data_IF_957600069201
#
_entry.id   IF_957600069201
#
_cell.length_a   1.000
_cell.length_b   1.000
_cell.length_c   1.000
_cell.angle_alpha   90.00
_cell.angle_beta   90.00
_cell.angle_gamma   90.00
#
_symmetry.space_group_name_H-M   'P 1'
#
loop_
_entity.id
_entity.type
_entity.pdbx_description
1 polymer ?
#
# COMPACT_ATOMS: atom_id res chain seq x y z
N UNK A 1 -7.16 21.43 -1.86
CA UNK A 1 -6.60 21.52 -3.27
C UNK A 1 -8.32 21.03 -4.05
N UNK A 2 -8.78 21.86 -4.99
CA UNK A 2 -10.16 21.71 -5.66
C UNK A 2 -9.48 20.95 -6.62
N UNK A 3 -9.59 19.43 -6.77
CA UNK A 3 -9.05 18.66 -7.94
C UNK A 3 -10.27 19.29 -9.00
N UNK A 4 -9.70 19.80 -9.75
CA UNK A 4 -10.78 20.91 -10.60
C UNK A 4 -12.03 19.83 -11.20
N UNK A 5 -12.90 20.28 -11.15
CA UNK A 5 -14.35 19.33 -11.58
C UNK A 5 -14.56 20.36 -12.87
N UNK A 6 -14.13 19.25 -13.92
CA UNK A 6 -13.81 18.80 -15.29
C UNK A 6 -15.08 18.64 -15.81
N UNK A 7 -15.26 19.74 -17.21
CA UNK A 7 -16.75 19.28 -17.48
C UNK A 7 -17.52 18.37 -17.87
N UNK A 8 -18.33 18.00 -18.32
CA UNK A 8 -19.00 16.97 -18.83
C UNK A 8 -18.62 15.90 -19.75
N UNK A 9 -17.25 16.68 -20.93
CA UNK A 9 -17.06 15.99 -21.43
C UNK A 9 -15.34 15.59 -21.52
N UNK A 10 -15.79 14.61 -20.90
CA UNK A 10 -13.83 14.14 -20.44
C UNK A 10 -13.54 13.42 -22.07
N UNK A 11 -12.92 13.64 -22.70
CA UNK A 11 -11.93 13.55 -23.62
C UNK A 11 -10.75 12.46 -23.57
N UNK A 12 -10.61 11.97 -22.06
CA UNK A 12 -9.56 11.28 -21.85
C UNK A 12 -10.13 9.79 -21.31
N UNK A 13 -9.34 8.86 -21.76
CA UNK A 13 -9.88 7.45 -21.08
C UNK A 13 -9.73 7.25 -19.65
N UNK A 14 -9.91 6.66 -18.51
CA UNK A 14 -10.08 6.62 -17.47
C UNK A 14 -8.05 6.36 -16.86
N UNK A 15 -7.66 5.59 -17.59
CA UNK A 15 -6.29 5.41 -17.43
C UNK A 15 -5.73 6.41 -17.17
N UNK A 16 -5.55 7.68 -17.84
CA UNK A 16 -5.34 8.61 -18.50
C UNK A 16 -5.66 9.85 -17.43
N UNK A 17 -7.12 10.01 -17.13
CA UNK A 17 -7.31 10.57 -15.77
C UNK A 17 -6.37 10.23 -14.65
N UNK A 18 -6.50 8.99 -14.29
CA UNK A 18 -5.70 8.40 -13.25
C UNK A 18 -4.38 8.75 -13.27
N UNK A 19 -3.30 8.79 -14.28
CA UNK A 19 -1.87 9.30 -14.55
C UNK A 19 -1.67 10.45 -14.48
N UNK A 20 -2.88 11.69 -15.07
CA UNK A 20 -2.78 12.80 -14.80
C UNK A 20 -2.92 13.83 -13.27
N UNK A 21 -3.05 12.53 -12.73
CA UNK A 21 -2.96 13.08 -11.40
C UNK A 21 -1.49 13.05 -10.71
N UNK A 22 -0.31 12.59 -11.68
CA UNK A 22 0.56 12.64 -11.54
C UNK A 22 1.05 14.03 -11.97
N UNK A 23 1.73 15.08 -11.35
CA UNK A 23 2.34 16.36 -11.37
C UNK A 23 3.27 16.36 -12.60
N UNK A 24 3.25 17.25 -13.24
CA UNK A 24 4.17 17.26 -14.61
C UNK A 24 5.73 17.11 -13.97
N UNK A 25 5.72 18.26 -13.19
CA UNK A 25 7.09 18.85 -12.49
C UNK A 25 7.55 17.41 -12.07
N UNK A 26 7.09 16.36 -10.61
CA UNK A 26 7.05 15.15 -10.09
C UNK A 26 8.37 14.04 -11.38
N UNK A 27 7.14 14.11 -12.40
CA UNK A 27 7.56 13.05 -13.49
C UNK A 27 8.81 13.51 -13.89
N UNK A 28 9.05 15.11 -14.49
CA UNK A 28 10.22 15.74 -14.80
C UNK A 28 11.44 15.41 -13.90
N UNK A 29 11.26 15.81 -12.84
CA UNK A 29 12.03 16.19 -11.42
C UNK A 29 12.76 14.96 -11.06
N UNK A 30 12.15 13.81 -11.43
CA UNK A 30 12.43 12.64 -11.55
C UNK A 30 13.56 11.46 -12.37
N UNK A 31 12.84 11.81 -13.89
CA UNK A 31 13.55 11.15 -14.84
C UNK A 31 14.77 11.69 -14.82
N UNK A 32 14.66 13.49 -14.55
CA UNK A 32 16.04 14.14 -14.29
C UNK A 32 17.10 13.76 -13.96
N UNK A 33 16.88 13.57 -12.44
CA UNK A 33 17.82 12.89 -11.58
C UNK A 33 18.13 12.21 -11.47
N UNK A 34 17.26 10.95 -12.27
CA UNK A 34 17.89 9.27 -12.27
C UNK A 34 18.40 9.31 -14.37
N UNK A 35 18.41 10.25 -14.80
CA UNK A 35 18.56 10.10 -16.06
C UNK A 35 18.19 9.17 -17.08
N UNK A 36 16.93 8.81 -16.86
CA UNK A 36 16.22 7.31 -17.17
C UNK A 36 15.79 7.78 -18.83
N UNK A 37 15.42 9.17 -19.26
CA UNK A 37 15.46 8.63 -20.68
C UNK A 37 16.49 9.51 -21.64
N UNK A 38 17.69 9.99 -20.62
CA UNK A 38 18.99 9.75 -21.51
C UNK A 38 19.16 8.67 -22.86
N UNK A 39 19.32 9.29 -23.76
CA UNK A 39 19.39 7.82 -24.98
C UNK A 39 18.32 7.32 -25.46
N UNK A 40 17.01 7.40 -24.95
CA UNK A 40 15.91 7.05 -25.18
C UNK A 40 15.12 7.91 -26.16
N UNK A 41 14.81 7.14 -27.67
CA UNK A 41 13.93 7.78 -28.60
C UNK A 41 12.72 6.93 -28.41
N UNK A 42 12.61 5.82 -28.50
CA UNK A 42 11.24 5.28 -29.32
C UNK A 42 10.17 5.04 -27.15
N UNK A 43 11.13 4.51 -26.49
CA UNK A 43 9.96 4.38 -24.86
C UNK A 43 10.83 5.24 -23.81
N UNK A 44 10.11 5.82 -23.39
CA UNK A 44 10.91 6.71 -22.46
C UNK A 44 9.89 6.34 -20.95
N UNK A 45 10.44 6.94 -19.65
CA UNK A 45 9.85 6.83 -18.41
C UNK A 45 8.41 6.64 -18.34
N UNK A 46 7.84 7.35 -19.35
CA UNK A 46 6.39 8.09 -19.54
C UNK A 46 5.79 6.69 -19.52
N UNK A 47 6.08 6.33 -20.95
CA UNK A 47 5.55 5.11 -21.84
C UNK A 47 5.20 3.98 -20.83
N UNK A 48 6.61 3.73 -20.25
CA UNK A 48 6.93 2.20 -19.09
C UNK A 48 5.96 2.68 -17.96
N UNK A 49 5.52 3.76 -17.43
CA UNK A 49 4.98 4.28 -16.35
C UNK A 49 3.07 3.87 -17.35
N UNK A 50 3.26 3.75 -18.20
CA UNK A 50 1.60 4.09 -19.08
C UNK A 50 1.15 2.49 -19.28
N UNK A 51 2.60 1.41 -19.64
CA UNK A 51 2.34 0.27 -19.95
C UNK A 51 2.24 -0.37 -18.88
N UNK A 52 3.12 -0.23 -17.89
CA UNK A 52 2.73 -1.36 -16.86
C UNK A 52 1.80 -0.77 -15.68
N UNK A 53 1.11 0.29 -15.71
CA UNK A 53 -0.19 0.64 -14.53
C UNK A 53 -0.95 0.24 -15.80
N UNK A 54 -1.14 -0.08 -17.08
CA UNK A 54 -1.82 -0.61 -18.36
C UNK A 54 -2.29 -2.14 -17.74
N UNK A 55 -0.85 -2.57 -17.54
CA UNK A 55 -0.83 -4.37 -17.27
C UNK A 55 -1.45 -4.43 -16.50
N UNK A 56 -1.02 -3.50 -15.05
CA UNK A 56 -1.66 -4.32 -12.91
C UNK A 56 -2.98 -3.83 -13.66
N UNK A 57 -3.66 -3.32 -13.45
CA UNK A 57 -5.19 -2.45 -13.68
C UNK A 57 -5.62 -3.50 -14.54
N UNK A 58 -5.36 -3.64 -15.82
CA UNK A 58 -6.31 -4.73 -16.90
C UNK A 58 -5.92 -6.15 -16.83
N UNK A 59 -4.96 -6.63 -15.05
CA UNK A 59 -4.58 -7.99 -15.32
C UNK A 59 -4.32 -8.41 -16.31
N UNK A 60 -2.86 -7.57 -16.88
CA UNK A 60 -2.02 -8.75 -17.78
C UNK A 60 -0.90 -9.45 -17.58
N UNK A 61 -1.15 -10.83 -18.48
CA UNK A 61 0.07 -11.57 -17.83
C UNK A 61 1.16 -11.58 -18.28
N UNK A 62 0.98 -10.86 -19.72
CA UNK A 62 2.44 -10.91 -20.50
C UNK A 62 2.53 -9.45 -20.73
N UNK A 63 4.06 -9.07 -21.31
CA UNK A 63 4.36 -8.02 -22.10
C UNK A 63 3.57 -7.98 -22.94
N UNK A 64 3.29 -8.93 -24.11
CA UNK A 64 2.40 -8.98 -25.34
C UNK A 64 0.73 -8.92 -25.47
N UNK A 65 0.43 -9.04 -23.66
CA UNK A 65 -1.46 -8.66 -23.42
C UNK A 65 -0.89 -7.39 -23.81
N UNK A 66 -0.21 -6.69 -22.60
CA UNK A 66 -0.33 -5.21 -22.89
C UNK A 66 -0.03 -4.42 -24.14
N UNK A 67 0.93 -5.00 -24.65
CA UNK A 67 1.30 -4.33 -26.31
C UNK A 67 -0.43 -4.34 -26.86
N UNK A 68 -0.98 -5.21 -26.78
CA UNK A 68 -1.93 -6.07 -27.89
C UNK A 68 -3.39 -4.55 -27.27
N UNK A 69 -3.71 -4.42 -25.77
CA UNK A 69 -4.42 -3.95 -25.13
C UNK A 69 -4.39 -2.00 -25.57
N UNK A 70 -3.28 -1.83 -25.20
CA UNK A 70 -2.84 -0.40 -25.79
C UNK A 70 -2.77 -0.09 -27.20
N UNK A 71 -2.82 -1.15 -28.04
CA UNK A 71 -2.69 -0.77 -29.67
C UNK A 71 -3.78 -0.98 -30.35
N UNK A 72 -5.14 -1.31 -29.09
CA UNK A 72 -6.50 -1.51 -29.45
C UNK A 72 -6.78 -0.38 -30.28
N UNK A 73 -6.35 0.60 -29.66
CA UNK A 73 -7.08 2.15 -30.85
C UNK A 73 -6.15 2.75 -30.77
N UNK A 74 -5.66 3.94 -32.76
CA UNK A 74 -4.55 4.05 -32.20
C UNK A 74 -5.30 6.27 -31.85
N UNK A 75 -6.71 6.13 -31.77
CA UNK A 75 -7.14 7.35 -31.02
C UNK A 75 -6.54 7.11 -29.42
N UNK A 76 -6.95 5.78 -28.88
CA UNK A 76 -6.78 5.42 -27.53
C UNK A 76 -5.50 5.62 -27.23
N UNK A 77 -4.27 5.39 -27.83
CA UNK A 77 -2.40 5.39 -27.94
C UNK A 77 -2.79 6.91 -27.91
N UNK A 78 -2.72 7.73 -28.67
CA UNK A 78 -2.70 8.64 -28.56
C UNK A 78 -3.12 9.69 -27.47
N UNK A 79 -3.94 9.35 -27.16
CA UNK A 79 -4.97 9.82 -25.80
C UNK A 79 -4.14 9.60 -24.81
N UNK A 80 -3.66 8.70 -24.30
CA UNK A 80 -2.76 7.86 -23.13
C UNK A 80 -1.37 8.97 -23.22
N UNK A 81 -0.89 9.49 -24.68
CA UNK A 81 0.11 10.08 -24.56
C UNK A 81 1.27 9.79 -24.97
N UNK A 82 1.04 8.29 -25.75
CA UNK A 82 2.21 7.45 -26.73
C UNK A 82 2.29 7.95 -28.15
N UNK A 83 3.41 7.57 -27.74
CA UNK A 83 3.77 8.01 -29.58
C UNK A 83 3.59 6.94 -30.65
N UNK A 84 4.42 6.11 -30.03
CA UNK A 84 4.14 4.59 -30.77
C UNK A 84 3.63 3.69 -29.57
N UNK A 85 2.88 1.98 -30.16
CA UNK A 85 2.61 0.74 -29.77
C UNK A 85 3.71 0.62 -29.08
N UNK A 86 4.03 0.50 -27.60
CA UNK A 86 5.07 -0.45 -26.58
C UNK A 86 5.41 -1.62 -27.12
N UNK A 87 6.27 -2.48 -28.23
CA UNK A 87 6.37 -3.66 -28.30
C UNK A 87 6.88 -4.72 -27.35
N UNK A 88 6.70 -5.69 -27.21
CA UNK A 88 7.09 -6.64 -26.16
C UNK A 88 8.86 -6.36 -26.29
N UNK A 89 9.84 -6.43 -27.15
CA UNK A 89 11.01 -6.29 -26.79
C UNK A 89 11.67 -4.89 -26.10
N UNK A 90 10.69 -3.88 -26.56
CA UNK A 90 11.23 -2.41 -25.82
C UNK A 90 10.58 -2.36 -24.76
N UNK A 91 9.83 -3.32 -24.18
CA UNK A 91 9.22 -3.28 -22.74
C UNK A 91 10.15 -4.20 -21.60
N UNK A 92 10.66 -5.20 -22.63
CA UNK A 92 11.52 -6.06 -21.62
C UNK A 92 12.65 -5.45 -21.72
N UNK A 93 13.42 -4.69 -22.44
CA UNK A 93 14.70 -3.63 -22.25
C UNK A 93 14.40 -2.69 -21.30
N UNK A 94 13.12 -2.16 -21.80
CA UNK A 94 13.11 -0.87 -20.53
C UNK A 94 13.07 -1.53 -18.85
N UNK A 95 12.42 -2.29 -18.84
CA UNK A 95 11.92 -2.86 -17.61
C UNK A 95 13.34 -3.62 -17.06
N UNK A 96 14.40 -4.47 -17.84
CA UNK A 96 15.26 -4.62 -17.25
C UNK A 96 16.67 -3.26 -16.92
N UNK A 97 16.60 -2.28 -18.21
CA UNK A 97 17.59 -1.63 -18.08
C UNK A 97 17.27 -0.24 -17.06
N UNK A 98 16.02 0.38 -17.08
CA UNK A 98 15.75 1.29 -16.52
C UNK A 98 15.67 1.40 -15.32
N UNK A 99 16.70 2.44 -14.75
CA UNK A 99 16.86 2.82 -13.59
C UNK A 99 15.29 2.74 -11.99
N UNK A 100 14.79 1.63 -11.67
CA UNK A 100 13.58 1.71 -10.91
C UNK A 100 13.44 2.85 -10.37
N UNK A 101 14.42 3.24 -9.46
CA UNK A 101 14.83 4.49 -8.78
C UNK A 101 14.02 5.78 -9.11
N UNK A 102 13.96 5.62 -10.38
CA UNK A 102 13.07 6.66 -10.68
C UNK A 102 11.20 6.45 -10.76
N UNK A 103 10.87 5.72 -10.46
CA UNK A 103 9.66 5.16 -10.11
C UNK A 103 9.29 5.76 -8.60
N UNK A 104 10.36 4.73 -7.51
CA UNK A 104 10.54 4.92 -5.85
C UNK A 104 10.11 6.65 -5.95
N UNK A 105 11.05 7.51 -6.45
CA UNK A 105 11.37 8.78 -6.03
C UNK A 105 9.91 9.98 -6.21
N UNK A 106 9.32 8.94 -7.84
CA UNK A 106 7.84 9.47 -8.52
C UNK A 106 6.99 9.23 -7.20
N UNK A 107 6.45 8.26 -6.59
CA UNK A 107 6.22 7.75 -5.33
C UNK A 107 6.33 8.57 -4.08
N UNK A 108 7.57 8.70 -3.34
CA UNK A 108 7.39 9.56 -2.78
C UNK A 108 7.27 10.99 -2.86
N UNK A 109 7.44 11.28 -3.87
CA UNK A 109 7.51 12.99 -4.08
C UNK A 109 5.86 12.79 -4.44
N UNK A 110 4.51 12.46 -4.70
CA UNK A 110 3.49 12.23 -5.03
C UNK A 110 2.90 12.16 -3.14
N UNK A 111 3.65 11.03 -2.30
CA UNK A 111 2.76 11.29 -1.46
C UNK A 111 3.25 12.46 -0.64
N UNK A 112 4.48 13.61 -0.72
CA UNK A 112 4.82 14.40 -0.11
C UNK A 112 3.63 15.57 -0.66
N UNK A 113 3.66 15.13 -2.16
CA UNK A 113 2.25 16.75 -2.88
C UNK A 113 0.75 16.20 -2.28
N UNK A 114 0.79 15.04 -1.63
CA UNK A 114 -0.91 14.91 -1.64
C UNK A 114 -0.88 14.47 -0.17
N UNK A 115 -0.05 15.01 0.87
CA UNK A 115 -0.18 14.66 1.92
C UNK A 115 -1.30 15.35 2.88
N UNK A 116 -1.46 16.88 2.59
CA UNK A 116 -2.18 17.13 3.24
C UNK A 116 -3.96 16.70 2.81
N UNK A 117 -4.05 16.09 1.74
CA UNK A 117 -5.55 15.57 0.59
C UNK A 117 -5.60 13.83 1.67
N UNK A 118 -4.22 13.57 1.41
CA UNK A 118 -4.44 12.25 2.21
C UNK A 118 -4.51 12.22 3.95
N UNK A 119 -4.15 12.89 4.70
CA UNK A 119 -4.46 13.24 5.88
C UNK A 119 -5.74 13.45 6.85
N UNK A 120 -6.82 13.41 6.14
CA UNK A 120 -8.30 13.66 6.19
C UNK A 120 -8.45 12.30 7.09
N UNK A 121 -8.59 12.75 8.06
CA UNK A 121 -9.46 11.72 9.10
C UNK A 121 -10.55 11.09 9.20
N UNK A 122 -11.60 11.89 8.37
CA UNK A 122 -12.98 11.06 8.54
C UNK A 122 -13.19 9.70 8.62
N UNK A 123 -12.19 8.89 8.67
CA UNK A 123 -13.01 7.68 8.02
C UNK A 123 -11.79 6.41 8.99
N UNK A 124 -11.22 7.42 10.35
CA UNK A 124 -10.47 6.51 10.52
C UNK A 124 -10.67 6.58 12.07
N UNK A 125 -10.42 5.04 12.66
CA UNK A 125 -10.86 4.99 14.17
C UNK A 125 -10.05 5.67 14.67
N UNK A 126 -10.38 6.81 15.92
CA UNK A 126 -9.23 7.64 16.07
C UNK A 126 -9.38 6.90 17.98
N UNK A 127 -7.73 6.93 18.12
CA UNK A 127 -7.73 6.62 19.92
C UNK A 127 -7.50 7.81 20.40
N UNK A 128 -7.97 8.38 21.37
CA UNK A 128 -8.31 9.54 21.67
C UNK A 128 -7.02 9.89 22.42
N UNK A 129 -6.49 9.35 23.39
CA UNK A 129 -5.44 8.90 24.37
C UNK A 129 -3.90 9.61 23.17
N UNK A 130 -3.86 9.08 21.72
CA UNK A 130 -2.80 9.50 21.34
C UNK A 130 -3.09 9.69 19.98
N UNK A 131 -4.33 10.96 19.69
CA UNK A 131 -5.14 11.46 18.28
C UNK A 131 -3.73 12.26 17.63
N UNK A 132 -2.98 13.00 18.37
CA UNK A 132 -2.18 13.60 17.87
C UNK A 132 -0.78 13.18 17.58
N UNK A 133 -0.12 12.12 17.96
CA UNK A 133 0.63 11.69 17.76
C UNK A 133 0.60 10.98 16.97
N UNK A 134 2.04 10.91 16.22
CA UNK A 134 2.51 10.30 14.40
C UNK A 134 2.42 8.38 15.37
N UNK A 135 1.51 7.92 14.24
CA UNK A 135 1.70 6.15 14.53
C UNK A 135 2.37 5.59 13.37
N UNK A 136 3.30 4.69 13.59
CA UNK A 136 3.66 4.20 12.47
C UNK A 136 4.18 2.82 12.84
N UNK A 137 3.06 1.99 11.81
CA UNK A 137 3.22 0.72 11.72
C UNK A 137 4.34 -0.20 10.78
N UNK A 138 4.37 -1.27 11.66
CA UNK A 138 5.92 -2.20 10.56
C UNK A 138 5.31 -3.09 10.93
N UNK A 139 5.60 -4.06 9.31
CA UNK A 139 5.23 -5.27 8.56
C UNK A 139 6.22 -5.45 7.42
N UNK A 140 6.32 -6.82 6.79
CA UNK A 140 6.70 -6.97 5.94
C UNK A 140 5.95 -8.31 5.21
N UNK A 141 5.91 -8.57 4.03
CA UNK A 141 4.98 -9.12 2.72
C UNK A 141 6.16 -10.02 2.29
N UNK A 142 6.07 -11.44 2.13
CA UNK A 142 6.80 -11.96 1.22
C UNK A 142 5.77 -12.35 0.21
N UNK A 143 6.62 -12.50 -0.77
CA UNK A 143 5.98 -12.44 -2.60
C UNK A 143 6.93 -13.93 -3.08
N UNK A 144 6.41 -14.95 -3.31
CA UNK A 144 6.98 -16.18 -3.45
C UNK A 144 7.07 -16.02 -5.27
N UNK A 145 8.49 -16.53 -5.63
CA UNK A 145 9.12 -16.37 -6.85
C UNK A 145 9.58 -17.90 -7.28
N UNK A 146 9.61 -18.03 -8.68
CA UNK A 146 10.19 -19.15 -9.35
C UNK A 146 11.61 -19.43 -9.30
N UNK A 147 12.06 -19.88 -8.70
CA UNK A 147 13.50 -19.99 -8.35
C UNK A 147 14.55 -19.75 -10.04
N UNK A 148 13.90 -21.02 -11.00
CA UNK A 148 14.37 -21.03 -12.24
C UNK A 148 14.34 -19.56 -12.77
N UNK A 149 13.47 -18.64 -12.61
CA UNK A 149 13.36 -17.71 -13.34
C UNK A 149 13.63 -16.35 -12.63
N UNK A 150 14.04 -15.90 -11.20
CA UNK A 150 14.75 -15.25 -10.31
C UNK A 150 15.62 -15.31 -9.83
N UNK A 151 16.85 -15.92 -9.92
CA UNK A 151 18.19 -16.59 -9.47
C UNK A 151 18.84 -15.50 -8.73
N UNK A 152 18.22 -14.19 -8.51
CA UNK A 152 18.82 -13.16 -7.82
C UNK A 152 18.23 -13.15 -6.26
N UNK A 153 16.88 -13.77 -6.28
CA UNK A 153 15.70 -13.94 -4.89
C UNK A 153 16.13 -15.33 -4.61
N UNK A 154 16.97 -15.74 -4.20
CA UNK A 154 17.17 -16.42 -3.23
C UNK A 154 16.59 -17.27 -2.10
N UNK A 155 15.80 -18.08 -1.40
CA UNK A 155 15.39 -17.75 -0.43
C UNK A 155 15.33 -19.31 0.78
N UNK A 156 15.42 -20.45 -0.10
CA UNK A 156 15.62 -21.93 -0.06
C UNK A 156 16.31 -22.63 -0.77
N UNK A 157 16.08 -23.69 -1.01
CA UNK A 157 17.12 -24.73 -1.79
C UNK A 157 16.17 -25.16 -3.26
N UNK A 158 14.50 -24.67 -2.86
CA UNK A 158 13.77 -24.72 -4.19
C UNK A 158 12.61 -23.46 -4.41
N UNK A 159 13.00 -22.53 -3.49
CA UNK A 159 11.96 -21.32 -3.61
C UNK A 159 12.48 -19.67 -3.44
N UNK A 160 12.31 -18.83 -4.46
CA UNK A 160 12.69 -18.14 -4.73
C UNK A 160 11.72 -16.96 -3.76
N UNK A 161 12.45 -16.07 -3.43
CA UNK A 161 11.33 -14.77 -2.84
C UNK A 161 11.81 -14.11 -2.53
N UNK A 162 10.92 -12.55 -2.69
CA UNK A 162 11.27 -11.35 -1.91
C UNK A 162 10.28 -11.02 -0.91
N UNK A 163 11.24 -9.71 -0.10
CA UNK A 163 10.61 -9.22 1.16
C UNK A 163 9.95 -8.22 1.21
N UNK A 164 8.44 -7.74 1.70
CA UNK A 164 8.22 -6.21 1.04
C UNK A 164 8.30 -5.31 2.82
N UNK A 165 9.00 -5.23 2.83
CA UNK A 165 9.57 -4.13 4.53
C UNK A 165 9.03 -2.91 3.96
N UNK A 166 7.61 -2.76 5.05
CA UNK A 166 7.07 -1.81 5.14
C UNK A 166 6.95 -0.57 6.51
N UNK A 167 7.11 0.18 6.02
CA UNK A 167 6.41 1.23 7.34
C UNK A 167 4.85 2.41 6.70
N UNK A 168 4.19 2.12 7.18
CA UNK A 168 2.66 2.13 7.08
C UNK A 168 2.65 4.01 8.18
N UNK A 169 2.58 5.27 7.88
CA UNK A 169 1.91 5.98 8.48
C UNK A 169 0.48 6.10 8.49
N UNK A 170 -0.27 5.65 9.81
CA UNK A 170 -1.47 6.01 10.08
C UNK A 170 -2.26 7.09 9.62
N UNK A 171 -1.47 8.30 9.90
CA UNK A 171 -1.93 9.20 9.81
C UNK A 171 -2.30 9.57 8.33
N UNK A 172 -1.44 9.36 6.98
CA UNK A 172 -1.56 9.13 5.37
C UNK A 172 -2.36 8.22 4.98
N UNK A 173 -2.10 6.87 5.94
CA UNK A 173 -2.95 5.37 5.41
C UNK A 173 -2.00 5.15 4.40
N UNK A 174 -0.59 4.97 4.00
CA UNK A 174 0.17 4.72 3.41
C UNK A 174 1.46 4.39 3.60
N UNK A 175 1.71 3.78 2.86
CA UNK A 175 3.35 3.00 3.29
C UNK A 175 3.92 4.68 2.85
N UNK A 176 4.46 4.84 4.21
CA UNK A 176 5.55 6.06 4.01
C UNK A 176 7.28 5.81 3.79
N UNK A 177 7.43 4.61 3.93
CA UNK A 177 8.72 3.72 3.62
C UNK A 177 8.64 2.69 2.78
N UNK A 178 9.22 1.58 2.15
CA UNK A 178 9.48 0.76 1.72
C UNK A 178 11.05 0.12 1.39
N UNK A 179 11.22 -0.87 1.86
CA UNK A 179 12.42 -1.59 1.46
C UNK A 179 12.09 -3.01 1.03
N UNK A 180 12.64 -3.22 -0.38
CA UNK A 180 12.95 -4.58 -0.82
C UNK A 180 14.00 -5.55 -1.13
N UNK A 181 14.07 -6.54 -0.25
CA UNK A 181 14.89 -7.54 -0.13
C UNK A 181 14.74 -8.87 -0.30
N UNK A 182 15.64 -9.90 -0.62
CA UNK A 182 15.50 -11.46 -0.72
C UNK A 182 14.78 -11.91 0.73
N UNK A 183 13.78 -12.47 0.25
CA UNK A 183 13.37 -13.32 1.52
C UNK A 183 13.91 -13.92 2.47
N UNK A 184 15.06 -14.32 2.63
CA UNK A 184 16.38 -14.46 3.40
C UNK A 184 16.71 -13.80 4.52
N UNK A 185 16.43 -12.05 4.10
CA UNK A 185 16.87 -10.94 4.95
C UNK A 185 15.91 -11.25 6.03
N UNK A 186 16.22 -11.79 7.68
CA UNK A 186 15.23 -11.22 8.91
C UNK A 186 14.40 -9.88 8.61
N UNK A 187 13.46 -9.78 9.36
CA UNK A 187 12.64 -9.25 9.22
C UNK A 187 13.33 -7.44 10.15
N UNK A 188 13.88 -7.45 11.65
CA UNK A 188 14.67 -6.29 12.28
C UNK A 188 15.54 -5.87 10.89
N UNK A 189 15.95 -6.28 10.23
CA UNK A 189 17.18 -6.21 9.39
C UNK A 189 16.59 -5.41 8.27
N UNK A 190 15.41 -5.75 7.97
CA UNK A 190 15.17 -5.23 6.74
C UNK A 190 15.04 -3.72 6.90
N UNK A 191 14.54 -2.93 8.40
CA UNK A 191 14.27 -1.81 8.62
C UNK A 191 15.18 -1.21 9.49
N UNK A 192 16.59 -1.86 9.90
CA UNK A 192 17.28 -1.60 10.90
C UNK A 192 17.67 -0.27 11.05
N UNK A 193 17.91 0.61 9.23
CA UNK A 193 18.20 1.79 9.30
C UNK A 193 17.22 2.91 9.40
N UNK A 194 16.14 2.53 9.84
CA UNK A 194 14.78 3.62 9.59
C UNK A 194 15.29 4.37 11.51
N UNK A 195 14.86 5.64 11.33
CA UNK A 195 15.12 6.15 12.13
C UNK A 195 13.89 7.21 12.62
N UNK A 196 13.22 7.25 13.29
CA UNK A 196 11.86 8.04 13.69
C UNK A 196 11.79 9.30 14.63
N UNK A 197 11.62 10.05 14.45
CA UNK A 197 11.07 10.96 15.00
C UNK A 197 10.87 11.05 16.20
N UNK A 198 12.17 11.87 17.57
CA UNK A 198 11.21 11.52 18.51
C UNK A 198 9.78 11.56 18.98
N UNK A 199 9.17 11.00 20.02
CA UNK A 199 7.41 10.82 20.46
C UNK A 199 6.74 9.85 19.34
N UNK A 200 7.54 9.23 17.88
CA UNK A 200 6.50 8.36 17.35
C UNK A 200 6.50 7.10 17.83
N UNK A 201 5.38 6.78 17.74
CA UNK A 201 4.48 5.30 18.34
C UNK A 201 4.67 4.30 16.67
N UNK A 202 5.61 3.36 17.54
CA UNK A 202 6.09 1.97 16.22
C UNK A 202 5.17 1.16 16.87
N UNK A 203 4.63 0.76 15.91
CA UNK A 203 3.68 -0.94 15.70
C UNK A 203 4.52 -1.83 15.10
N UNK A 204 5.20 -2.99 15.95
CA UNK A 204 5.56 -3.60 15.43
C UNK A 204 5.28 -5.03 15.53
N UNK A 205 4.84 -6.08 14.39
CA UNK A 205 4.66 -7.54 14.65
C UNK A 205 5.97 -8.32 15.34
N UNK A 206 5.66 -9.76 15.99
CA UNK A 206 6.39 -10.38 16.69
C UNK A 206 7.86 -10.59 16.19
N UNK A 207 7.75 -11.01 14.94
CA UNK A 207 9.00 -10.82 14.11
C UNK A 207 10.28 -9.77 14.01
N UNK A 208 9.46 -8.70 14.48
CA UNK A 208 10.50 -7.24 14.88
C UNK A 208 11.15 -7.44 16.17
N UNK A 209 10.37 -8.65 17.13
CA UNK A 209 10.73 -8.36 18.73
C UNK A 209 12.69 -9.04 18.71
N UNK A 210 13.33 -7.54 18.81
CA UNK A 210 14.44 -7.63 19.08
C UNK A 210 15.08 -6.63 20.32
N UNK A 211 16.20 -7.16 21.35
CA UNK A 211 16.51 -6.20 22.49
C UNK A 211 17.53 -4.67 21.87
N UNK A 212 17.87 -5.14 21.00
CA UNK A 212 18.50 -4.07 20.56
C UNK A 212 18.06 -2.89 19.77
N UNK A 213 17.04 -3.14 18.76
CA UNK A 213 16.24 -2.43 18.27
C UNK A 213 15.17 -1.92 19.76
N UNK A 214 14.85 -2.46 20.47
CA UNK A 214 13.64 -1.87 21.73
C UNK A 214 14.79 -0.48 22.51
N UNK A 215 16.28 -1.33 22.47
CA UNK A 215 17.15 -0.16 22.90
C UNK A 215 17.18 1.08 22.46
N UNK A 216 17.34 0.81 21.15
CA UNK A 216 17.32 1.70 20.07
C UNK A 216 16.04 2.80 19.70
N UNK A 217 14.66 2.47 20.04
CA UNK A 217 13.41 3.05 20.35
C UNK A 217 13.85 3.85 21.41
N UNK A 218 14.04 3.59 22.54
CA UNK A 218 14.05 3.81 23.80
C UNK A 218 15.31 5.10 23.49
N UNK A 219 16.42 4.73 23.45
CA UNK A 219 17.35 6.00 23.03
C UNK A 219 16.50 7.55 22.41
N UNK A 220 16.33 6.86 21.19
CA UNK A 220 15.52 7.77 20.35
C UNK A 220 14.00 8.45 20.75
N UNK A 221 13.75 7.58 22.27
CA UNK A 221 12.86 8.38 22.73
C UNK A 221 11.35 8.06 22.23
N UNK A 222 11.36 6.78 21.31
CA UNK A 222 10.51 6.68 20.72
C UNK A 222 9.29 5.76 21.50
N UNK A 223 8.08 5.44 21.32
CA UNK A 223 7.32 4.68 22.31
C UNK A 223 7.11 3.27 20.85
N UNK A 224 7.06 1.82 21.46
CA UNK A 224 6.94 0.72 20.65
C UNK A 224 5.79 0.11 21.39
N UNK A 225 5.14 -0.88 20.27
CA UNK A 225 3.97 -1.50 20.96
C UNK A 225 4.28 -3.43 19.81
N UNK A 226 4.84 -4.06 20.91
CA UNK A 226 4.84 -4.88 20.08
C UNK A 226 4.34 -6.60 20.95
N UNK A 227 4.14 -7.80 19.87
CA UNK A 227 4.11 -9.19 20.71
C UNK A 227 5.47 -9.46 21.50
N UNK A 228 5.08 -10.11 22.93
CA UNK A 228 5.98 -10.69 23.33
C UNK A 228 6.58 -12.33 22.74
N UNK A 229 7.49 -12.21 22.50
CA UNK A 229 8.29 -14.01 22.32
C UNK A 229 8.07 -14.79 23.48
N UNK A 230 7.59 -15.93 22.97
CA UNK A 230 6.94 -17.18 24.03
C UNK A 230 8.38 -17.76 24.98
N UNK A 231 9.53 -17.59 24.58
CA UNK A 231 10.79 -17.62 25.42
C UNK A 231 11.49 -16.77 26.15
N UNK A 232 11.06 -15.42 26.57
CA UNK A 232 11.53 -14.82 26.90
C UNK A 232 11.67 -14.51 28.29
N UNK A 233 12.72 -14.68 28.95
CA UNK A 233 12.38 -14.25 30.64
C UNK A 233 12.81 -13.17 31.05
N UNK A 234 11.80 -13.03 32.10
CA UNK A 234 11.11 -11.64 32.48
C UNK A 234 10.71 -12.06 33.90
N UNK A 235 10.88 -10.77 34.71
CA UNK A 235 10.72 -10.91 36.21
C UNK A 235 9.07 -10.20 36.08
N UNK A 236 8.07 -10.01 36.62
CA UNK A 236 6.80 -9.14 36.95
C UNK A 236 7.53 -8.44 38.21
N UNK A 237 7.30 -7.30 38.28
CA UNK A 237 7.88 -5.91 39.40
C UNK A 237 6.76 -5.63 39.59
N UNK A 238 5.23 -4.75 39.09
CA UNK A 238 4.21 -4.75 40.08
C UNK A 238 3.44 -5.28 39.04
N UNK A 239 2.41 -5.90 39.59
CA UNK A 239 0.71 -5.68 38.82
C UNK A 239 0.22 -4.75 38.99
N UNK A 240 -0.36 -3.58 38.09
CA UNK A 240 -1.21 -2.79 37.70
C UNK A 240 -2.23 -2.77 37.94
N UNK A 241 -3.50 -2.41 38.65
CA UNK A 241 -4.87 -2.47 38.93
C UNK A 241 -5.81 -1.97 37.80
N UNK A 242 -6.51 -2.71 37.42
CA UNK A 242 -7.49 -2.60 36.03
C UNK A 242 -8.84 -2.45 36.75
N UNK A 243 -9.33 -0.91 35.98
CA UNK A 243 -10.60 -0.40 36.38
C UNK A 243 -11.89 -1.70 36.10
N UNK A 244 -12.63 -1.01 36.84
CA UNK A 244 -13.66 -2.08 37.26
C UNK A 244 -14.48 -2.01 35.73
N UNK A 245 -14.71 -1.23 34.91
CA UNK A 245 -14.86 -0.99 33.77
C UNK A 245 -14.44 -0.75 32.12
N UNK A 246 -13.24 -1.96 32.57
CA UNK A 246 -12.26 -1.99 31.58
C UNK A 246 -13.00 -3.17 30.70
N UNK A 247 -12.47 -3.28 29.54
CA UNK A 247 -12.65 -3.72 28.85
C UNK A 247 -12.50 -5.47 28.89
N UNK A 248 -13.11 -6.13 29.25
CA UNK A 248 -13.23 -8.02 29.25
C UNK A 248 -11.84 -8.47 28.56
N UNK A 249 -11.67 -8.46 27.58
CA UNK A 249 -10.47 -8.23 26.48
C UNK A 249 -8.96 -8.42 27.31
N UNK A 250 -9.04 -7.38 28.34
CA UNK A 250 -8.11 -6.75 29.23
C UNK A 250 -7.56 -7.62 30.68
N UNK A 251 -6.95 -8.80 30.43
CA UNK A 251 -6.59 -9.95 31.12
C UNK A 251 -5.71 -9.66 32.61
N UNK A 252 -4.57 -9.22 32.02
CA UNK A 252 -3.52 -8.95 33.20
C UNK A 252 -2.83 -7.46 32.55
N UNK A 253 -2.27 -6.64 33.51
CA UNK A 253 -1.28 -5.53 32.93
C UNK A 253 -0.33 -5.28 34.17
N UNK A 254 1.35 -5.24 34.07
CA UNK A 254 1.98 -5.69 34.74
C UNK A 254 3.67 -4.85 34.19
N UNK A 255 4.24 -4.36 34.99
CA UNK A 255 5.28 -3.34 34.68
C UNK A 255 6.46 -4.57 34.91
N UNK A 256 7.37 -4.60 33.95
CA UNK A 256 8.33 -6.37 34.19
C UNK A 256 9.81 -5.77 33.89
N UNK A 257 10.58 -6.69 33.89
CA UNK A 257 11.88 -6.56 33.58
C UNK A 257 12.76 -7.69 32.86
N UNK A 258 13.35 -7.51 32.22
CA UNK A 258 13.69 -8.35 31.42
C UNK A 258 15.15 -9.42 32.09
N UNK A 259 15.28 -10.38 32.32
CA UNK A 259 16.44 -11.18 32.63
C UNK A 259 17.04 -12.03 32.60
N UNK A 260 17.02 -11.78 30.97
CA UNK A 260 17.68 -12.99 30.08
C UNK A 260 19.19 -12.44 29.93
N UNK A 261 19.89 -13.10 29.25
CA UNK A 261 21.41 -12.83 29.01
C UNK A 261 21.49 -11.56 27.62
N UNK A 262 20.35 -12.09 26.75
CA UNK A 262 20.56 -11.66 25.59
C UNK A 262 20.32 -9.97 26.06
N UNK A 263 19.33 -9.42 26.52
CA UNK A 263 18.49 -8.43 27.25
C UNK A 263 19.73 -7.12 28.21
N UNK A 264 20.59 -7.99 28.97
CA UNK A 264 21.41 -7.48 29.50
C UNK A 264 22.37 -6.91 28.61
N UNK A 265 22.80 -7.93 27.44
CA UNK A 265 23.72 -7.50 26.59
C UNK A 265 23.48 -6.28 25.49
N UNK A 266 22.20 -6.29 25.41
CA UNK A 266 21.56 -5.28 24.57
C UNK A 266 21.83 -3.58 25.10
N UNK A 267 21.96 -4.00 27.23
CA UNK A 267 21.69 -2.78 27.76
C UNK A 267 20.30 -2.13 28.55
N UNK A 268 19.54 -3.34 28.15
CA UNK A 268 18.09 -3.26 28.95
C UNK A 268 17.91 -3.61 30.14
N UNK A 269 19.09 -3.58 31.00
CA UNK A 269 19.36 -4.14 32.74
C UNK A 269 18.83 -3.22 33.45
N UNK A 270 18.09 -3.51 33.96
CA UNK A 270 17.24 -2.56 34.85
C UNK A 270 16.14 -1.96 34.55
N UNK A 271 16.22 -2.06 33.17
CA UNK A 271 14.61 -1.01 32.59
C UNK A 271 13.45 -1.98 32.58
N UNK A 272 12.71 -0.90 32.69
CA UNK A 272 10.95 -0.97 33.10
C UNK A 272 10.26 -0.93 31.58
N UNK A 273 9.49 -2.18 31.65
CA UNK A 273 8.33 -2.03 30.49
C UNK A 273 7.39 -2.12 30.59
N UNK A 274 5.95 -2.31 29.90
CA UNK A 274 4.92 -2.88 30.68
C UNK A 274 4.39 -4.24 29.60
N UNK A 275 3.61 -5.28 30.26
CA UNK A 275 3.36 -5.83 29.71
C UNK A 275 1.16 -6.02 29.67
N UNK A 276 0.96 -5.98 28.85
CA UNK A 276 -0.49 -6.12 28.81
C UNK A 276 -1.08 -7.43 28.17
N UNK A 277 -1.86 -8.33 28.95
CA UNK A 277 -2.17 -9.59 28.40
C UNK A 277 -3.35 -9.02 27.74
N UNK A 278 -3.90 -9.87 26.77
CA UNK A 278 -4.86 -9.71 26.24
C UNK A 278 -5.60 -10.74 25.40
N UNK A 279 -7.06 -11.38 25.64
CA UNK A 279 -7.48 -12.37 24.77
C UNK A 279 -8.22 -11.83 23.97
N UNK A 280 -7.60 -12.51 22.61
CA UNK A 280 -8.18 -12.52 21.17
C UNK A 280 -9.36 -13.13 20.59
N UNK A 281 -10.27 -12.68 21.19
CA UNK A 281 -11.44 -13.29 20.90
C UNK A 281 -11.65 -14.31 19.39
N UNK A 282 -11.17 -13.48 18.52
CA UNK A 282 -11.36 -14.13 16.50
C UNK A 282 -10.68 -15.35 17.02
N UNK A 283 -9.40 -15.46 17.32
CA UNK A 283 -8.70 -16.47 17.40
C UNK A 283 -8.29 -17.60 18.64
N UNK A 284 -9.53 -17.13 19.57
CA UNK A 284 -9.43 -17.82 20.91
C UNK A 284 -8.11 -18.04 21.45
N UNK A 285 -7.52 -16.84 21.62
CA UNK A 285 -6.04 -16.61 21.92
C UNK A 285 -5.35 -15.74 23.03
N UNK A 286 -4.88 -15.65 23.99
CA UNK A 286 -3.99 -14.83 24.63
C UNK A 286 -2.80 -14.06 24.18
N UNK A 287 -2.74 -12.84 23.75
CA UNK A 287 -1.58 -12.46 23.73
C UNK A 287 -1.07 -11.55 24.40
N UNK A 288 0.05 -11.33 24.42
CA UNK A 288 1.30 -10.67 25.22
C UNK A 288 1.75 -9.23 24.49
N UNK A 289 1.24 -8.45 24.95
CA UNK A 289 1.69 -7.24 24.49
C UNK A 289 3.16 -5.97 25.05
N UNK A 290 3.71 -6.18 24.84
CA UNK A 290 4.82 -5.13 25.64
C UNK A 290 4.82 -3.97 24.82
N UNK A 291 5.57 -2.99 25.94
CA UNK A 291 5.70 -1.33 25.34
C UNK A 291 6.49 -0.81 26.14
N UNK A 292 7.72 0.05 25.90
CA UNK A 292 8.38 1.20 26.63
C UNK A 292 7.76 2.31 27.46
N UNK A 293 5.94 2.19 27.38
CA UNK A 293 4.88 3.58 27.53
C UNK A 293 4.40 2.57 29.07
N UNK A 294 4.45 3.35 30.00
CA UNK A 294 3.82 3.01 31.35
C UNK A 294 2.58 3.70 31.69
N UNK A 295 2.29 4.94 30.87
CA UNK A 295 1.29 6.01 31.75
C UNK A 295 -0.20 5.79 30.99
N UNK A 296 -0.36 5.25 29.81
CA UNK A 296 -1.44 4.94 28.78
C UNK A 296 -2.36 3.96 29.48
N UNK A 297 -3.37 4.20 29.23
CA UNK A 297 -4.19 2.74 29.38
C UNK A 297 -4.42 1.84 28.76
N UNK A 298 -4.04 0.51 29.52
CA UNK A 298 -3.87 -0.59 28.77
C UNK A 298 -4.77 -0.81 27.23
N UNK A 299 -6.29 -0.58 27.61
CA UNK A 299 -6.96 -0.61 26.30
C UNK A 299 -6.57 0.01 24.90
N UNK A 300 -5.44 1.19 25.31
CA UNK A 300 -4.92 2.29 24.08
C UNK A 300 -3.80 1.51 23.77
N UNK A 301 -2.91 0.41 24.69
CA UNK A 301 -2.04 -0.24 24.04
C UNK A 301 -2.53 -1.93 23.19
N UNK A 302 -4.09 -1.88 23.51
CA UNK A 302 -4.43 -3.36 22.69
C UNK A 302 -4.81 -2.54 21.32
N UNK A 303 -5.07 -1.33 21.47
CA UNK A 303 -6.01 -0.78 20.23
C UNK A 303 -4.86 -0.27 19.35
N UNK A 304 -4.06 -0.08 20.10
CA UNK A 304 -2.50 0.43 18.76
C UNK A 304 -2.36 -0.73 18.10
N UNK A 305 -2.11 -1.95 19.09
CA UNK A 305 -1.73 -3.09 18.25
C UNK A 305 -2.78 -3.73 17.47
N UNK A 306 -3.64 -3.44 17.35
CA UNK A 306 -5.29 -3.87 16.62
C UNK A 306 -4.61 -3.34 15.05
N UNK A 307 -4.37 -1.58 15.26
CA UNK A 307 -4.41 -0.69 14.14
C UNK A 307 -3.31 -1.72 13.43
N UNK A 308 -2.21 -2.73 13.74
CA UNK A 308 -1.11 -3.09 13.24
C UNK A 308 -1.82 -4.18 11.94
N UNK A 309 -3.58 -4.51 11.58
CA UNK A 309 -4.07 -5.15 11.00
C UNK A 309 -4.31 -4.16 9.75
N UNK A 310 -3.76 -2.92 9.76
CA UNK A 310 -4.46 -2.25 8.38
C UNK A 310 -2.78 -2.07 7.23
N UNK A 311 -1.98 -2.59 7.83
CA UNK A 311 -0.79 -2.79 7.06
C UNK A 311 -1.20 -4.32 6.69
N UNK A 312 -1.46 -5.23 6.96
CA UNK A 312 -2.27 -6.65 6.31
C UNK A 312 -3.08 -6.41 5.06
N UNK A 313 -4.03 -5.95 5.96
CA UNK A 313 -4.92 -5.21 4.74
C UNK A 313 -4.30 -4.32 3.58
N UNK A 314 -3.77 -3.64 3.43
CA UNK A 314 -2.81 -2.92 2.55
C UNK A 314 -2.14 -4.47 1.62
N UNK A 315 -1.57 -4.91 2.56
CA UNK A 315 -0.41 -6.39 1.71
C UNK A 315 -1.79 -7.13 0.98
N UNK A 316 -2.75 -7.22 1.38
CA UNK A 316 -3.76 -7.99 0.93
C UNK A 316 -4.58 -7.23 -0.51
N UNK A 317 -5.28 -6.04 -0.44
CA UNK A 317 -5.00 -5.41 -1.82
C UNK A 317 -4.23 -5.30 -2.36
N UNK A 318 -2.99 -4.93 -2.07
CA UNK A 318 -1.92 -5.07 -3.48
C UNK A 318 -1.92 -6.28 -4.25
N UNK A 319 -1.88 -7.45 -3.36
CA UNK A 319 -1.69 -8.56 -4.19
C UNK A 319 -3.01 -8.90 -4.73
N UNK A 320 -4.06 -9.02 -4.27
CA UNK A 320 -5.51 -8.82 -4.83
C UNK A 320 -5.82 -7.90 -6.07
N UNK A 321 -5.35 -6.82 -6.54
CA UNK A 321 -6.02 -6.16 -7.26
C UNK A 321 -4.81 -5.73 -8.16
N UNK A 322 -3.93 -5.38 -7.62
CA UNK A 322 -2.45 -4.90 -8.69
C UNK A 322 -1.45 -5.42 -9.02
N UNK A 323 -1.54 -6.86 -8.89
CA UNK A 323 -0.96 -7.79 -9.25
C UNK A 323 0.65 -8.31 -9.09
N UNK A 324 1.08 -7.83 -7.89
CA UNK A 324 1.97 -8.00 -6.84
C UNK A 324 2.92 -9.37 -6.82
N UNK A 325 1.85 -10.71 -7.60
CA UNK A 325 2.16 -11.83 -7.17
C UNK A 325 3.13 -12.30 -8.52
N UNK A 326 2.57 -11.87 -9.87
CA UNK A 326 2.82 -12.32 -10.97
C UNK A 326 3.98 -10.77 -11.50
N UNK A 327 5.00 -11.24 -11.95
CA UNK A 327 5.68 -10.52 -12.50
C UNK A 327 6.43 -10.21 -14.58
N UNK A 328 5.97 -9.16 -14.90
CA UNK A 328 6.19 -9.11 -16.02
C UNK A 328 7.54 -9.52 -16.96
N UNK A 329 8.64 -8.98 -15.82
CA UNK A 329 9.42 -8.95 -16.21
C UNK A 329 10.77 -10.34 -14.91
N UNK A 330 11.90 -10.74 -14.88
CA UNK A 330 12.33 -11.35 -14.21
C UNK A 330 13.59 -10.77 -13.25
N UNK A 331 14.37 -9.63 -14.10
CA UNK A 331 15.46 -9.31 -13.39
C UNK A 331 14.49 -7.99 -12.03
N UNK A 332 15.84 -8.49 -10.89
CA UNK A 332 15.59 -7.33 -10.00
C UNK A 332 14.74 -6.24 -10.07
N UNK A 333 15.64 -5.23 -11.25
CA UNK A 333 15.03 -4.25 -11.98
C UNK A 333 13.59 -4.02 -12.51
N UNK A 334 13.12 -4.89 -12.84
CA UNK A 334 11.98 -5.32 -13.47
C UNK A 334 10.73 -5.14 -12.71
N UNK A 335 11.73 -6.32 -11.70
CA UNK A 335 10.09 -6.62 -10.57
C UNK A 335 10.02 -5.47 -9.63
N UNK A 336 11.32 -4.63 -8.74
CA UNK A 336 11.35 -3.43 -8.37
C UNK A 336 10.28 -2.46 -9.11
N UNK A 337 10.98 -1.97 -10.16
CA UNK A 337 10.02 -1.53 -11.27
C UNK A 337 8.32 -1.55 -11.20
N UNK A 338 8.14 -3.18 -11.43
CA UNK A 338 6.41 -2.74 -11.02
C UNK A 338 5.64 -3.07 -9.89
N UNK A 339 6.37 -3.07 -8.57
CA UNK A 339 5.64 -2.81 -7.50
C UNK A 339 6.21 -1.52 -7.07
N UNK A 340 6.97 -0.57 -7.51
CA UNK A 340 6.51 1.17 -7.44
C UNK A 340 5.73 1.31 -7.95
N UNK A 341 5.74 0.96 -9.20
CA UNK A 341 4.23 1.81 -9.96
C UNK A 341 3.16 1.23 -9.82
N UNK A 342 3.02 -0.10 -9.48
CA UNK A 342 1.56 -0.51 -8.33
C UNK A 342 1.41 0.38 -7.20
N UNK A 343 2.70 0.82 -6.43
CA UNK A 343 2.45 1.46 -4.99
C UNK A 343 1.82 3.08 -5.74
N UNK A 344 2.05 3.36 -6.70
CA UNK A 344 1.84 4.52 -7.47
C UNK A 344 0.67 4.67 -8.06
N UNK A 345 -0.14 3.34 -8.76
CA UNK A 345 -1.38 3.64 -8.98
C UNK A 345 -2.16 2.78 -7.94
N UNK A 346 -1.72 2.25 -6.33
CA UNK A 346 -2.91 2.60 -5.37
C UNK A 346 -2.81 3.79 -4.85
N UNK A 347 -1.71 4.93 -4.88
CA UNK A 347 -1.91 5.63 -4.40
C UNK A 347 -2.72 6.68 -4.94
N UNK A 348 -3.07 6.77 -6.18
CA UNK A 348 -3.83 7.06 -7.01
C UNK A 348 -5.27 7.43 -6.82
N UNK A 349 -5.18 5.64 -7.19
CA UNK A 349 -6.92 5.02 -6.70
C UNK A 349 -6.98 5.40 -5.50
N UNK A 350 -6.48 4.93 -4.00
CA UNK A 350 -7.29 6.02 -3.45
C UNK A 350 -6.99 7.27 -2.71
N UNK A 351 -6.79 7.96 -3.90
CA UNK A 351 -6.55 9.62 -3.60
C UNK A 351 -7.73 10.04 -4.49
N UNK A 352 -8.61 9.02 -5.73
CA UNK A 352 -9.55 9.24 -6.36
C UNK A 352 -10.54 8.66 -5.45
N UNK A 353 -10.59 7.51 -4.78
CA UNK A 353 -11.32 7.01 -3.77
C UNK A 353 -11.83 7.59 -2.73
N UNK A 354 -11.35 8.31 -1.97
CA UNK A 354 -11.08 9.36 -0.99
C UNK A 354 -11.92 10.87 -1.17
N UNK A 355 -11.15 10.97 -2.64
CA UNK A 355 -11.68 12.55 -3.00
C UNK A 355 -13.43 12.48 -3.22
N UNK A 356 -13.49 11.61 -4.34
CA UNK A 356 -15.07 11.17 -5.12
C UNK A 356 -15.94 10.35 -4.54
N UNK A 357 -15.49 8.70 -4.39
CA UNK A 357 -16.78 8.12 -3.52
C UNK A 357 -16.40 8.63 -1.92
N UNK A 358 -15.90 9.66 -1.35
CA UNK A 358 -15.70 9.78 0.31
C UNK A 358 -15.58 8.70 0.95
N UNK A 359 -14.65 7.91 0.44
CA UNK A 359 -14.64 6.48 1.36
C UNK A 359 -15.42 5.52 1.53
N UNK A 360 -16.84 5.85 1.03
CA UNK A 360 -18.06 4.97 1.20
C UNK A 360 -18.16 3.99 0.13
N UNK A 361 -17.14 3.56 -0.65
CA UNK A 361 -16.64 2.41 -1.67
C UNK A 361 -15.30 1.91 -1.25
N UNK A 362 -15.32 0.49 -0.73
CA UNK A 362 -14.16 -0.38 -0.55
C UNK A 362 -13.29 -0.53 -1.49
N UNK A 363 -11.98 -0.20 -1.44
CA UNK A 363 -11.24 -0.28 -2.25
C UNK A 363 -11.02 -1.26 -3.24
N UNK A 364 -11.26 -2.75 -3.27
CA UNK A 364 -11.65 -3.26 -4.41
C UNK A 364 -12.62 -3.48 -5.23
N UNK A 365 -13.56 -2.55 -4.77
CA UNK A 365 -14.81 -2.52 -5.77
C UNK A 365 -14.26 -1.36 -6.21
N UNK A 366 -14.29 -0.47 -6.08
CA UNK A 366 -13.79 0.75 -6.81
C UNK A 366 -12.68 0.28 -7.92
N UNK A 367 -11.47 -0.45 -7.55
CA UNK A 367 -10.24 -1.05 -8.29
C UNK A 367 -11.12 -1.70 -9.49
N UNK A 368 -12.04 -2.18 -9.14
CA UNK A 368 -12.77 -3.40 -10.12
C UNK A 368 -13.74 -2.30 -11.16
N UNK A 369 -13.96 -1.24 -10.83
CA UNK A 369 -15.01 -0.39 -11.28
C UNK A 369 -13.88 0.10 -12.65
N UNK A 370 -12.66 0.92 -11.89
CA UNK A 370 -12.04 1.40 -12.46
C UNK A 370 -11.06 0.61 -14.08
N UNK A 371 -10.99 -0.37 -13.28
CA UNK A 371 -10.62 -2.05 -14.31
C UNK A 371 -11.69 -2.38 -15.61
N UNK A 372 -13.09 -2.27 -15.16
CA UNK A 372 -14.07 -2.26 -16.40
C UNK A 372 -13.95 -0.92 -17.07
N UNK A 373 -13.72 -0.12 -16.62
CA UNK A 373 -13.56 1.29 -17.21
C UNK A 373 -12.30 1.80 -17.67
N UNK A 374 -11.32 0.72 -17.72
CA UNK A 374 -10.42 1.42 -18.01
C UNK A 374 -10.11 2.31 -19.03
N UNK A 375 -10.51 1.92 -20.18
CA UNK A 375 -11.14 1.89 -21.68
C UNK A 375 -11.68 3.57 -21.97
N UNK A 376 -12.44 3.19 -21.15
CA UNK A 376 -13.44 4.19 -21.29
C UNK A 376 -13.13 5.75 -21.05
N UNK A 377 -14.08 6.47 -21.66
CA UNK A 377 -14.24 7.43 -21.79
C UNK A 377 -15.27 8.69 -20.79
N UNK A 378 -15.28 8.00 -20.04
CA UNK A 378 -15.67 8.37 -18.32
C UNK A 378 -15.50 9.20 -17.37
N UNK A 379 -16.44 10.08 -16.99
CA UNK A 379 -15.73 10.57 -15.48
C UNK A 379 -15.43 9.84 -14.47
N UNK A 380 -14.51 10.70 -13.48
CA UNK A 380 -14.66 9.84 -11.97
C UNK A 380 -15.66 9.54 -11.47
N UNK A 381 -16.80 10.38 -11.30
CA UNK A 381 -18.08 10.79 -10.79
C UNK A 381 -19.05 9.41 -11.10
N UNK A 382 -18.64 9.19 -13.12
CA UNK A 382 -19.68 8.12 -12.93
C UNK A 382 -18.81 6.88 -12.15
N UNK A 383 -17.36 6.53 -12.32
CA UNK A 383 -17.03 5.14 -11.84
C UNK A 383 -16.91 5.53 -10.55
N UNK A 384 -17.50 6.57 -9.46
CA UNK A 384 -17.50 6.35 -8.53
C UNK A 384 -19.29 5.88 -8.12
N UNK A 385 -19.74 5.79 -9.19
CA UNK A 385 -21.27 5.59 -8.88
C UNK A 385 -22.29 6.91 -8.59
N UNK A 386 -21.74 8.31 -8.58
CA UNK A 386 -21.91 9.69 -8.42
C UNK A 386 -23.14 10.19 -9.09
N UNK A 387 -22.87 9.95 -10.64
CA UNK A 387 -23.95 10.01 -11.49
C UNK A 387 -25.32 9.60 -11.05
N UNK A 388 -26.12 10.41 -10.72
CA UNK A 388 -27.64 9.76 -9.88
C UNK A 388 -27.74 8.38 -10.53
N UNK A 389 -29.20 7.84 -10.02
CA UNK A 389 -29.13 6.54 -10.14
C UNK A 389 -29.76 6.85 -12.03
N UNK A 390 -29.04 5.16 -11.98
CA UNK A 390 -29.12 4.81 -13.60
C UNK A 390 -30.72 4.36 -13.41
N UNK A 391 -31.49 5.16 -14.29
CA UNK A 391 -32.84 4.92 -14.29
C UNK A 391 -33.37 3.81 -14.29
N UNK A 392 -33.87 3.00 -13.89
CA UNK A 392 -34.62 1.46 -14.09
C UNK A 392 -34.87 1.35 -15.59
N UNK A 393 -34.31 0.69 -16.59
CA UNK A 393 -34.83 0.37 -18.02
C UNK A 393 -35.48 0.25 -17.73
N UNK A 394 -36.84 0.57 -18.07
CA UNK A 394 -38.02 0.11 -17.90
C UNK A 394 -38.00 -0.45 -19.83
N UNK A 395 -38.18 -1.43 -19.85
CA UNK A 395 -38.15 -2.31 -20.93
C UNK A 395 -39.83 -2.09 -21.20
N UNK A 396 -39.94 -1.69 -22.84
CA UNK A 396 -41.39 -1.65 -23.26
C UNK A 396 -42.18 -3.09 -22.83
N UNK A 397 -43.59 -3.06 -22.45
CA UNK A 397 -44.10 -4.73 -22.44
C UNK A 397 -43.88 -5.42 -23.97
N UNK A 398 -43.77 -6.43 -24.36
CA UNK A 398 -43.36 -7.73 -25.08
C UNK A 398 -42.20 -6.90 -25.93
N UNK A 399 -41.02 -6.60 -25.42
CA UNK A 399 -39.69 -6.33 -26.17
C UNK A 399 -38.90 -7.32 -25.66
N UNK A 400 -37.66 -7.90 -26.37
CA UNK A 400 -37.06 -8.45 -25.53
C UNK A 400 -35.45 -8.16 -25.22
N UNK A 401 -34.69 -8.34 -25.12
CA UNK A 401 -33.03 -7.97 -24.97
C UNK A 401 -32.73 -7.96 -25.87
N UNK A 402 -33.65 -8.98 -26.48
CA UNK A 402 -32.81 -9.38 -28.21
C UNK A 402 -33.14 -8.10 -29.53
N UNK A 403 -34.21 -7.68 -29.19
CA UNK A 403 -35.15 -6.74 -29.95
C UNK A 403 -34.02 -5.00 -29.98
N UNK A 404 -33.12 -5.49 -29.38
CA UNK A 404 -32.52 -4.20 -29.12
C UNK A 404 -32.20 -2.77 -30.42
N UNK A 405 -31.54 -4.09 -31.22
CA UNK A 405 -31.92 -3.63 -32.68
C UNK A 405 -32.35 -2.45 -33.43
N UNK A 406 -34.01 -2.42 -33.09
CA UNK A 406 -34.57 -1.80 -33.64
C UNK A 406 -35.13 -0.89 -32.89
N UNK A 407 -34.76 -0.54 -31.47
CA UNK A 407 -34.62 0.36 -30.27
C UNK A 407 -34.11 1.91 -31.07
N UNK A 408 -34.09 3.26 -31.23
CA UNK A 408 -33.12 4.57 -31.62
C UNK A 408 -32.33 3.94 -30.68
N UNK A 409 -31.09 4.51 -30.98
CA UNK A 409 -29.86 4.53 -29.86
C UNK A 409 -30.00 5.80 -29.12
N UNK A 410 -30.42 7.14 -29.50
CA UNK A 410 -30.28 8.52 -29.10
C UNK A 410 -31.17 8.32 -27.45
N UNK A 411 -31.80 7.34 -27.52
CA UNK A 411 -33.04 7.91 -26.41
C UNK A 411 -32.72 7.17 -25.18
N UNK A 412 -31.67 6.00 -25.10
CA UNK A 412 -31.35 5.18 -23.67
C UNK A 412 -30.44 5.21 -23.24
N UNK A 413 -29.46 6.22 -23.85
CA UNK A 413 -28.23 6.16 -22.97
C UNK A 413 -27.85 7.89 -22.24
N UNK A 414 -28.83 8.62 -22.56
CA UNK A 414 -28.48 9.72 -21.71
C UNK A 414 -29.65 10.57 -21.13
N UNK A 415 -30.77 9.92 -20.88
CA UNK A 415 -31.55 10.87 -20.01
C UNK A 415 -32.02 10.81 -18.67
#
# INVERSE_FOLDING_TARGET
MKLHRRSKNNKKPILRQVLDLIPAYVLRKSVYKFQTDKGCHKYKTYDQLVALSFGQLGKCYTLSDISCGLSISSTYMVDMGLKQNPVKSTMSDGNKNRNYKVFEDIYYQLIKHYGRTLTDKRERAVIEEVKNETIKLIDSSTVSLCLNLFDWAKFRTAKGGLKIHTVWDDTLGLPDYINITEAKVHDSKGLASQIFPKGTIVVEDRAYFDFELFKSRNDAKNVFVTRLKGKVLYESVEELDLPDDRDQNILKDELIKFTSKEAKKAGLEGKIFRLVTVYKEDDNKVIHLITNQIDWQAITIADLYKKRWDIEIFFKLMKQNLQIKTFLGTSENAVKSQIFISLIVYLLLELIRRVYCKGKTAFSNFCERVRICLLHYLSFEFVCGLNGIVKKVVMPPGKTLFDVDKLPVQTYLFS
#
